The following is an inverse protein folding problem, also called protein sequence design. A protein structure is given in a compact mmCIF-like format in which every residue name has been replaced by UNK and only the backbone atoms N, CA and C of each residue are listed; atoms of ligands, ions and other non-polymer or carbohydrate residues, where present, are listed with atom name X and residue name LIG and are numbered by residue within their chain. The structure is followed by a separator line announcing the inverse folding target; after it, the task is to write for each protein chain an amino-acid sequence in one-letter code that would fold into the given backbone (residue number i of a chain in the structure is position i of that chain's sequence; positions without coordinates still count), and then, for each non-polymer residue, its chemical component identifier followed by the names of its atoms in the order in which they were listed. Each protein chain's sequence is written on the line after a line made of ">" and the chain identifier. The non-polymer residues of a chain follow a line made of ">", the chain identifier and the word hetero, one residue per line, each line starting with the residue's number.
data_IF_456604159035
#
_entry.id   IF_456604159035
#
_cell.length_a   1.000
_cell.length_b   1.000
_cell.length_c   1.000
_cell.angle_alpha   90.00
_cell.angle_beta   90.00
_cell.angle_gamma   90.00
#
_symmetry.space_group_name_H-M   'P 1'
#
loop_
_entity.id
_entity.type
_entity.pdbx_description
1 polymer ?
#
# COMPACT_ATOMS: atom_id res chain seq x y z
N UNK A 1 -6.35 -17.78 -15.97
CA UNK A 1 -7.63 -16.68 -16.55
C UNK A 1 -6.64 -15.52 -16.96
N UNK A 2 -6.69 -15.07 -18.09
CA UNK A 2 -6.27 -14.23 -19.07
C UNK A 2 -6.53 -13.03 -18.64
N UNK A 3 -6.24 -11.92 -18.17
CA UNK A 3 -6.65 -10.63 -18.11
C UNK A 3 -6.52 -10.49 -19.68
N UNK A 4 -7.83 -9.87 -20.37
CA UNK A 4 -7.39 -9.22 -21.43
C UNK A 4 -7.31 -7.55 -21.68
N UNK A 5 -5.62 -7.59 -21.46
CA UNK A 5 -5.40 -5.96 -21.40
C UNK A 5 -4.57 -6.20 -22.84
N UNK A 6 -4.75 -5.01 -23.53
CA UNK A 6 -4.38 -4.82 -25.11
C UNK A 6 -3.79 -3.42 -24.74
N UNK A 7 -2.44 -3.58 -24.46
CA UNK A 7 -1.77 -2.05 -24.37
C UNK A 7 -2.12 -1.13 -25.91
N UNK A 8 -2.38 -1.92 -26.73
CA UNK A 8 -2.78 -0.54 -28.44
C UNK A 8 -4.23 0.32 -28.10
N UNK A 9 -4.61 -0.49 -26.86
CA UNK A 9 -6.07 -0.19 -27.12
C UNK A 9 -6.66 0.24 -25.81
N UNK A 10 -6.04 1.96 -25.26
CA UNK A 10 -6.41 2.50 -23.69
C UNK A 10 -7.53 2.94 -23.84
N UNK A 11 -8.50 2.60 -23.10
CA UNK A 11 -9.96 3.11 -22.99
C UNK A 11 -10.13 4.64 -22.69
N UNK A 12 -9.41 4.74 -21.82
CA UNK A 12 -9.21 5.96 -21.23
C UNK A 12 -8.90 7.75 -21.72
N UNK A 13 -9.42 8.56 -21.92
CA UNK A 13 -8.82 9.97 -22.61
C UNK A 13 -7.28 10.18 -21.97
N UNK A 14 -7.09 9.57 -20.95
CA UNK A 14 -6.03 9.92 -21.01
C UNK A 14 -4.26 9.65 -21.79
N UNK A 15 -3.40 10.60 -22.06
CA UNK A 15 -2.43 10.51 -23.32
C UNK A 15 -1.29 9.47 -22.87
N UNK A 16 -1.09 9.51 -21.54
CA UNK A 16 -0.21 8.51 -21.20
C UNK A 16 0.10 7.05 -22.04
N UNK A 17 1.25 6.84 -22.10
CA UNK A 17 1.63 5.77 -23.29
C UNK A 17 1.84 4.72 -22.11
N UNK A 18 1.70 3.23 -22.58
CA UNK A 18 2.33 2.12 -22.10
C UNK A 18 3.91 2.38 -21.98
N UNK A 19 4.18 2.07 -20.96
CA UNK A 19 6.34 2.07 -20.55
C UNK A 19 5.94 0.73 -19.85
N UNK A 20 7.52 -0.29 -20.70
CA UNK A 20 7.85 -1.10 -20.73
C UNK A 20 9.62 -1.21 -19.80
N UNK A 21 9.80 -2.19 -19.35
CA UNK A 21 10.99 -2.42 -18.93
C UNK A 21 11.15 -4.00 -18.59
N UNK A 22 12.42 -4.00 -18.95
CA UNK A 22 13.06 -5.44 -18.92
C UNK A 22 13.58 -6.10 -17.93
N UNK A 23 14.19 -5.23 -17.28
CA UNK A 23 14.49 -5.87 -15.60
C UNK A 23 13.63 -5.33 -14.04
N UNK A 24 13.29 -4.63 -14.57
CA UNK A 24 12.00 -4.29 -13.24
C UNK A 24 11.05 -2.69 -13.68
N UNK A 25 10.26 -2.88 -12.74
CA UNK A 25 9.02 -1.69 -13.09
C UNK A 25 8.82 -1.31 -11.29
N UNK A 26 8.47 0.22 -11.19
CA UNK A 26 8.06 0.80 -10.28
C UNK A 26 7.21 1.58 -10.27
N UNK A 27 5.95 1.03 -9.53
CA UNK A 27 4.56 2.49 -9.82
C UNK A 27 4.20 2.50 -8.62
N UNK A 28 4.20 4.21 -8.24
CA UNK A 28 3.58 4.93 -7.63
C UNK A 28 2.52 6.22 -7.65
N UNK A 29 1.55 6.74 -6.74
CA UNK A 29 0.89 7.86 -6.74
C UNK A 29 1.85 8.94 -7.31
N UNK A 30 3.00 8.98 -6.39
CA UNK A 30 3.96 10.18 -6.79
C UNK A 30 5.52 9.50 -7.42
N UNK A 31 5.52 10.56 -8.42
CA UNK A 31 7.49 10.03 -9.26
C UNK A 31 8.46 9.96 -7.99
N UNK A 32 8.00 10.74 -6.89
CA UNK A 32 9.70 10.53 -6.01
C UNK A 32 9.50 9.21 -5.29
N UNK A 33 8.20 8.65 -5.18
CA UNK A 33 7.80 7.63 -4.25
C UNK A 33 8.59 6.16 -5.51
N UNK A 34 8.25 6.64 -6.97
CA UNK A 34 8.65 5.64 -7.86
C UNK A 34 10.36 5.73 -7.98
N UNK A 35 11.08 7.02 -8.06
CA UNK A 35 12.50 7.27 -8.33
C UNK A 35 12.85 6.53 -6.95
N UNK A 36 12.49 6.64 -5.85
CA UNK A 36 12.98 6.01 -4.28
C UNK A 36 12.98 4.09 -4.75
N UNK A 37 11.93 4.15 -4.89
CA UNK A 37 11.84 2.29 -5.71
C UNK A 37 12.75 2.11 -6.43
N UNK A 38 12.69 2.15 -7.65
CA UNK A 38 13.53 2.37 -8.36
C UNK A 38 15.16 2.49 -8.58
N UNK A 39 15.69 3.27 -7.61
CA UNK A 39 17.12 3.38 -6.81
C UNK A 39 17.48 2.09 -5.38
N UNK A 40 16.54 1.84 -5.26
CA UNK A 40 16.55 0.44 -4.55
C UNK A 40 16.95 -0.52 -5.10
N UNK A 41 16.14 -0.88 -6.33
CA UNK A 41 16.68 -1.79 -7.24
C UNK A 41 17.73 -1.57 -7.93
N UNK A 42 18.35 -0.34 -8.48
CA UNK A 42 19.38 -0.08 -9.02
C UNK A 42 20.79 -0.87 -8.52
N UNK A 43 20.14 0.05 -6.75
CA UNK A 43 21.70 -0.64 -5.83
C UNK A 43 21.29 -2.39 -5.53
N UNK A 44 21.07 -2.84 -6.29
CA UNK A 44 20.31 -4.64 -6.01
C UNK A 44 19.35 -5.22 -5.07
N UNK A 45 18.54 -4.13 -4.64
CA UNK A 45 17.72 -4.62 -3.63
C UNK A 45 16.61 -5.33 -4.85
N UNK A 46 15.56 -6.32 -4.11
CA UNK A 46 14.44 -6.81 -4.98
C UNK A 46 13.11 -6.08 -5.03
N UNK A 47 12.00 -6.37 -5.27
CA UNK A 47 10.61 -6.08 -5.71
C UNK A 47 10.03 -5.67 -4.06
N UNK A 48 10.63 -6.32 -3.17
CA UNK A 48 10.21 -5.94 -1.87
C UNK A 48 11.16 -4.51 -0.91
N UNK A 49 11.93 -4.62 -1.71
CA UNK A 49 12.95 -3.40 -0.99
C UNK A 49 12.53 -2.11 -2.31
N UNK A 50 12.32 -2.15 -2.83
CA UNK A 50 11.91 -1.20 -3.60
C UNK A 50 10.65 -1.02 -3.16
N UNK A 51 9.49 -1.47 -2.80
CA UNK A 51 8.15 -1.49 -2.40
C UNK A 51 8.20 -0.80 -0.84
N UNK A 52 8.74 -0.74 -0.11
CA UNK A 52 9.54 -0.32 1.15
C UNK A 52 9.72 1.11 1.13
N UNK A 53 10.78 1.24 0.24
CA UNK A 53 11.69 2.45 -0.36
C UNK A 53 10.44 3.51 -0.68
N UNK A 54 9.44 2.74 -1.74
CA UNK A 54 8.76 3.60 -2.40
C UNK A 54 7.45 3.86 -0.83
N UNK A 55 7.44 3.40 -0.57
CA UNK A 55 6.24 3.28 0.51
C UNK A 55 6.77 4.62 2.14
N UNK A 56 7.79 3.99 2.28
CA UNK A 56 8.28 5.27 3.01
C UNK A 56 8.52 6.39 2.61
N UNK A 57 9.04 7.07 1.59
CA UNK A 57 8.85 8.19 0.59
C UNK A 57 7.62 8.35 0.71
N UNK A 58 6.19 7.89 0.49
CA UNK A 58 4.92 8.33 0.16
C UNK A 58 4.48 8.88 1.82
N UNK A 59 4.45 8.26 2.99
CA UNK A 59 4.68 8.92 4.00
C UNK A 59 5.10 10.30 4.65
N UNK A 60 5.77 10.72 3.40
CA UNK A 60 6.55 12.11 3.41
C UNK A 60 5.62 13.09 2.30
N UNK A 61 5.63 12.65 1.46
CA UNK A 61 5.10 13.31 0.40
C UNK A 61 3.56 13.20 -0.22
N UNK A 62 2.82 11.89 0.00
CA UNK A 62 1.33 12.22 0.13
C UNK A 62 1.22 11.88 1.98
N UNK A 63 1.53 12.69 2.26
CA UNK A 63 0.56 12.45 3.86
C UNK A 63 -0.71 12.21 4.52
N UNK A 64 -1.59 12.94 3.18
CA UNK A 64 -2.71 12.37 3.43
C UNK A 64 -3.52 11.27 3.33
N UNK A 65 -2.79 10.21 2.59
CA UNK A 65 -3.77 8.65 2.42
C UNK A 65 -2.34 8.26 3.17
N UNK A 66 -1.13 8.03 3.32
CA UNK A 66 0.06 7.84 3.81
C UNK A 66 0.51 8.16 5.33
N UNK A 67 1.25 7.02 6.12
CA UNK A 67 1.48 7.56 7.18
C UNK A 67 2.14 6.17 8.31
N UNK A 68 2.79 6.62 8.86
CA UNK A 68 3.60 5.58 10.11
C UNK A 68 2.33 4.92 11.07
N UNK A 69 1.45 5.94 11.11
CA UNK A 69 0.47 5.56 12.17
C UNK A 69 -0.77 4.34 11.26
N UNK A 70 -0.84 4.54 10.20
CA UNK A 70 -2.21 3.57 9.49
C UNK A 70 -1.54 2.31 9.28
N UNK A 71 -2.53 1.41 8.67
CA UNK A 71 -1.71 0.22 8.37
C UNK A 71 -1.26 -0.15 6.63
N UNK A 72 -1.01 -1.46 6.63
CA UNK A 72 -0.32 -1.66 5.69
C UNK A 72 -1.20 -3.44 4.76
N UNK A 73 -1.52 -3.27 3.89
CA UNK A 73 -1.43 -4.60 3.10
C UNK A 73 -0.97 -4.75 1.52
N UNK A 74 -0.34 -6.20 1.67
CA UNK A 74 0.58 -6.61 0.21
C UNK A 74 0.32 -7.80 0.26
N UNK A 75 0.70 -8.10 -1.55
CA UNK A 75 0.42 -9.55 -2.36
C UNK A 75 1.86 -9.12 -3.02
N UNK A 76 2.72 -10.51 -2.67
CA UNK A 76 4.08 -10.45 -3.05
C UNK A 76 4.18 -11.98 -3.70
N UNK A 77 4.24 -12.27 -5.20
CA UNK A 77 4.39 -13.01 -5.79
C UNK A 77 5.58 -13.47 -6.08
N UNK A 78 6.16 -14.65 -5.85
CA UNK A 78 7.77 -15.45 -5.52
C UNK A 78 8.31 -16.67 -5.63
N UNK A 79 8.60 -16.79 -6.43
CA UNK A 79 9.00 -18.35 -6.88
C UNK A 79 7.88 -19.46 -6.92
N UNK A 80 7.16 -18.63 -7.69
CA UNK A 80 5.95 -19.44 -8.36
C UNK A 80 4.75 -19.60 -7.24
N UNK A 81 4.85 -18.72 -5.91
CA UNK A 81 3.85 -18.63 -4.92
C UNK A 81 3.22 -17.36 -4.50
N UNK A 82 2.28 -17.43 -4.20
CA UNK A 82 1.37 -15.80 -3.53
C UNK A 82 1.57 -15.81 -2.06
N UNK A 83 1.62 -14.89 -2.13
CA UNK A 83 2.34 -14.29 -0.32
C UNK A 83 1.01 -13.03 0.20
N UNK A 84 0.00 -13.11 0.74
CA UNK A 84 -0.52 -11.95 1.42
C UNK A 84 0.04 -11.40 2.60
N UNK A 85 0.05 -10.42 2.87
CA UNK A 85 0.32 -9.85 4.28
C UNK A 85 -0.85 -8.60 4.47
N UNK A 86 -1.61 -9.07 5.72
CA UNK A 86 -2.49 -7.99 6.67
C UNK A 86 -1.83 -7.45 7.55
N UNK A 87 -1.45 -6.25 7.43
CA UNK A 87 -0.92 -5.53 8.86
C UNK A 87 -1.88 -4.60 9.06
N UNK A 88 -3.61 -4.36 9.37
CA UNK A 88 -4.50 -3.89 9.64
C UNK A 88 -4.20 -3.14 11.19
N UNK A 89 -3.39 -3.75 11.93
CA UNK A 89 -3.37 -2.93 13.18
C UNK A 89 -4.38 -3.69 14.51
N UNK A 90 -3.77 -4.02 15.58
CA UNK A 90 -5.13 -4.49 16.29
C UNK A 90 -5.93 -3.79 16.61
N UNK A 91 -6.82 -3.81 17.39
CA UNK A 91 -8.06 -3.17 18.33
C UNK A 91 -7.22 -2.31 19.55
N UNK A 92 -7.23 -1.33 19.85
CA UNK A 92 -6.58 -1.12 21.31
C UNK A 92 -7.46 -2.36 22.54
N UNK A 93 -6.43 -2.21 23.02
CA UNK A 93 -7.10 -3.21 24.00
C UNK A 93 -8.43 -3.05 25.65
N UNK A 94 -8.15 -1.70 25.64
CA UNK A 94 -9.25 -0.62 25.84
C UNK A 94 -10.68 -0.87 24.89
N UNK A 95 -10.81 -1.35 23.75
CA UNK A 95 -11.63 -1.19 22.67
C UNK A 95 -12.80 -2.07 23.32
N UNK A 96 -14.35 -1.65 23.52
CA UNK A 96 -15.41 -2.37 23.44
C UNK A 96 -16.34 -2.59 22.77
N UNK A 97 -16.67 -3.74 22.17
CA UNK A 97 -17.47 -3.61 20.85
C UNK A 97 -18.93 -3.71 21.20
N UNK A 98 -19.43 -4.17 23.11
CA UNK A 98 -20.45 -3.58 23.23
C UNK A 98 -20.95 -2.47 23.72
N UNK A 99 -20.01 -1.50 24.04
CA UNK A 99 -20.08 -0.31 24.04
C UNK A 99 -20.14 0.37 22.94
N UNK A 100 -19.66 0.26 22.45
CA UNK A 100 -19.63 0.78 20.84
C UNK A 100 -20.99 0.64 20.14
N UNK A 101 -21.42 -0.54 20.07
CA UNK A 101 -22.74 -0.54 19.85
C UNK A 101 -24.14 0.01 20.48
N UNK A 102 -23.81 -0.18 21.93
CA UNK A 102 -25.04 0.53 22.72
C UNK A 102 -25.08 1.90 22.08
N UNK A 103 -23.37 2.53 22.19
CA UNK A 103 -23.82 3.90 22.44
C UNK A 103 -24.01 4.47 20.88
N UNK A 104 -23.70 4.05 19.63
CA UNK A 104 -23.26 4.11 18.49
C UNK A 104 -23.89 3.81 17.24
N UNK A 105 -24.76 2.22 17.80
CA UNK A 105 -25.28 1.47 16.74
C UNK A 105 -24.20 0.98 15.99
N UNK A 106 -23.41 1.66 15.54
CA UNK A 106 -21.87 1.19 14.78
C UNK A 106 -20.67 1.40 14.88
N UNK A 107 -19.76 1.11 14.56
CA UNK A 107 -18.60 1.69 14.26
C UNK A 107 -18.27 3.42 14.08
N UNK A 108 -18.03 4.59 15.02
CA UNK A 108 -17.90 5.49 13.90
C UNK A 108 -16.70 5.92 13.48
N UNK A 109 -17.35 6.25 12.07
CA UNK A 109 -16.12 6.62 10.93
C UNK A 109 -15.26 7.65 11.18
N UNK A 110 -15.52 8.82 12.10
CA UNK A 110 -14.50 9.56 12.97
C UNK A 110 -14.64 9.64 13.99
N UNK A 111 -13.24 10.21 14.70
CA UNK A 111 -12.56 10.14 16.02
C UNK A 111 -11.76 9.46 16.34
N UNK A 112 -11.57 8.86 17.54
CA UNK A 112 -10.81 8.03 18.22
C UNK A 112 -11.21 6.86 18.26
N UNK A 113 -12.26 6.38 17.98
CA UNK A 113 -12.49 4.59 17.99
C UNK A 113 -12.10 3.89 17.05
N UNK A 114 -12.29 4.25 15.70
CA UNK A 114 -11.70 3.59 14.25
C UNK A 114 -9.96 3.57 14.19
N UNK A 115 -9.52 4.48 15.57
CA UNK A 115 -8.19 4.20 15.28
C UNK A 115 -7.34 2.81 15.65
N UNK A 116 -6.56 1.90 15.17
CA UNK A 116 -6.32 1.17 15.32
C UNK A 116 -4.76 1.40 15.63
N UNK A 117 -4.36 0.54 16.84
CA UNK A 117 -2.42 -0.07 17.04
C UNK A 117 -1.78 0.19 15.71
N UNK A 118 -1.04 0.88 15.55
CA UNK A 118 -0.13 1.10 13.88
C UNK A 118 0.28 -0.36 13.61
N UNK A 119 -0.37 -0.56 12.31
CA UNK A 119 0.58 -1.41 11.41
C UNK A 119 1.30 -1.57 11.01
N UNK A 120 1.88 -0.33 10.23
CA UNK A 120 2.59 0.04 9.51
C UNK A 120 4.41 -0.59 9.44
N UNK A 121 4.46 0.17 11.54
CA UNK A 121 6.33 -0.58 11.29
C UNK A 121 6.18 -2.06 11.35
N UNK A 122 5.29 -2.80 11.66
CA UNK A 122 5.62 -4.45 11.95
C UNK A 122 5.36 -5.11 10.05
N UNK A 123 4.34 -4.52 9.72
CA UNK A 123 4.82 -4.87 8.14
C UNK A 123 5.89 -4.71 7.48
N UNK A 124 6.48 -3.41 7.66
CA UNK A 124 7.76 -3.51 7.25
C UNK A 124 9.21 -4.11 7.55
#
# INVERSE_FOLDING_TARGET
>A
MSFPFNAENYRYPSRRRAVFARRGMVCASQPLAAQAGLDALRRGGNAVDAVLAAAACLTVIEPTSNGLGGDAFAIVWHGGQMYGLNSSGPAPALADAAFLREKYGEMPSLGWYPVTVPGIPAAW
#
